data_IF_801032935521
#
_entry.id   IF_801032935521
#
_cell.length_a   1.000
_cell.length_b   1.000
_cell.length_c   1.000
_cell.angle_alpha   90.00
_cell.angle_beta   90.00
_cell.angle_gamma   90.00
#
_symmetry.space_group_name_H-M   'P 1'
#
loop_
_entity.id
_entity.type
_entity.pdbx_description
1 polymer ?
#
# COMPACT_ATOMS: atom_id res chain seq x y z
N UNK A 1 -5.94 -1.98 12.14
CA UNK A 1 -4.16 -2.58 12.03
C UNK A 1 -5.39 -4.14 12.30
N UNK A 2 -5.03 -4.90 11.55
CA UNK A 2 -5.31 -6.42 10.89
C UNK A 2 -4.05 -7.54 11.22
N UNK A 3 -4.14 -8.26 11.83
CA UNK A 3 -3.39 -9.19 12.18
C UNK A 3 -3.05 -10.19 10.84
N UNK A 4 -1.88 -10.06 9.77
CA UNK A 4 -1.60 -10.92 8.68
C UNK A 4 -2.28 -12.84 8.04
N UNK A 5 -2.03 -12.60 9.57
CA UNK A 5 -2.32 -14.14 10.08
C UNK A 5 -3.49 -14.94 10.69
N UNK A 6 -4.30 -13.66 11.27
CA UNK A 6 -5.60 -14.37 11.95
C UNK A 6 -6.50 -14.80 10.53
N UNK A 7 -6.37 -16.78 10.57
CA UNK A 7 -7.75 -16.73 9.57
C UNK A 7 -9.08 -16.27 9.90
N UNK A 8 -9.32 -15.01 9.96
CA UNK A 8 -10.69 -14.53 10.30
C UNK A 8 -11.01 -13.70 8.56
N UNK A 9 -12.16 -14.74 7.62
CA UNK A 9 -12.55 -13.68 6.86
C UNK A 9 -12.61 -12.50 6.70
N UNK A 10 -13.41 -11.77 7.66
CA UNK A 10 -13.42 -10.37 7.82
C UNK A 10 -12.60 -9.49 8.25
N UNK A 11 -12.09 -8.88 7.10
CA UNK A 11 -10.48 -7.81 7.34
C UNK A 11 -11.33 -6.54 8.04
N UNK A 12 -10.47 -5.61 8.56
CA UNK A 12 -10.62 -4.03 9.44
C UNK A 12 -10.97 -3.71 8.07
N UNK A 13 -11.68 -2.46 7.34
CA UNK A 13 -11.06 -1.56 6.25
C UNK A 13 -9.97 -0.81 6.49
N UNK A 14 -9.33 -0.51 5.34
CA UNK A 14 -8.20 0.21 5.96
C UNK A 14 -8.64 1.98 6.02
N UNK A 15 -7.97 2.66 7.07
CA UNK A 15 -8.39 4.17 7.69
C UNK A 15 -9.89 3.84 8.69
N UNK A 16 -10.32 2.96 8.68
CA UNK A 16 -11.32 3.07 9.58
C UNK A 16 -11.06 2.93 10.97
N UNK A 17 -9.98 3.05 11.71
CA UNK A 17 -9.41 2.93 13.20
C UNK A 17 -9.23 4.52 13.03
N UNK A 18 -8.93 5.35 12.01
CA UNK A 18 -8.71 7.05 11.95
C UNK A 18 -10.13 7.84 12.02
N UNK A 19 -11.05 7.28 11.47
CA UNK A 19 -12.69 7.48 11.72
C UNK A 19 -12.98 7.47 13.46
N UNK A 20 -12.81 6.40 13.87
CA UNK A 20 -13.62 6.00 15.39
C UNK A 20 -12.39 6.78 16.26
N UNK A 21 -11.27 7.39 15.85
CA UNK A 21 -10.01 7.82 16.66
C UNK A 21 -10.70 9.36 16.63
N UNK A 22 -10.93 9.69 15.13
CA UNK A 22 -11.31 11.16 15.33
C UNK A 22 -12.74 11.77 15.86
N UNK A 23 -13.83 10.59 15.95
CA UNK A 23 -15.09 10.47 16.73
C UNK A 23 -14.77 10.78 18.34
N UNK A 24 -14.01 9.42 18.27
CA UNK A 24 -13.21 9.57 20.12
C UNK A 24 -12.93 10.81 20.47
N UNK A 25 -12.14 11.68 20.43
CA UNK A 25 -11.23 12.66 20.12
C UNK A 25 -12.45 13.66 20.22
N UNK A 26 -13.53 13.46 19.60
CA UNK A 26 -14.55 14.95 19.84
C UNK A 26 -15.52 14.96 20.70
N UNK A 27 -15.97 13.08 21.24
CA UNK A 27 -16.62 13.23 21.66
C UNK A 27 -15.98 13.39 23.40
N UNK A 28 -14.60 12.91 23.27
CA UNK A 28 -14.25 13.72 24.67
C UNK A 28 -14.13 15.00 24.57
N UNK A 29 -13.88 15.85 23.99
CA UNK A 29 -14.14 16.88 24.23
C UNK A 29 -15.57 18.32 24.63
N UNK A 30 -16.42 17.56 23.61
CA UNK A 30 -17.81 17.94 23.77
C UNK A 30 -18.45 17.42 24.95
N UNK A 31 -18.14 16.15 25.41
CA UNK A 31 -18.80 14.81 26.47
C UNK A 31 -20.26 15.50 26.55
N UNK A 32 -21.03 14.73 24.80
CA UNK A 32 -22.36 15.35 24.49
C UNK A 32 -22.91 14.08 25.76
N UNK A 33 -24.10 14.21 26.04
CA UNK A 33 -25.27 13.61 26.79
C UNK A 33 -25.78 11.83 25.96
N UNK A 34 -26.01 12.54 24.24
CA UNK A 34 -26.07 11.65 23.41
C UNK A 34 -25.01 11.48 22.73
N UNK A 35 -24.31 10.71 22.57
CA UNK A 35 -23.21 10.05 21.94
C UNK A 35 -23.60 9.19 20.53
N UNK A 36 -24.86 8.03 20.29
CA UNK A 36 -25.08 8.27 19.31
C UNK A 36 -25.84 9.28 18.01
N UNK A 37 -26.29 10.25 18.48
CA UNK A 37 -27.34 11.26 18.05
C UNK A 37 -25.70 12.28 17.67
N UNK A 38 -24.78 12.77 18.44
CA UNK A 38 -23.35 13.26 18.40
C UNK A 38 -22.62 12.64 16.83
N UNK A 39 -22.46 11.97 16.91
CA UNK A 39 -21.72 10.70 16.01
C UNK A 39 -22.02 11.03 14.69
N UNK A 40 -23.50 10.74 14.31
CA UNK A 40 -24.52 11.24 13.09
C UNK A 40 -24.12 12.31 12.68
N UNK A 41 -24.47 13.31 13.09
CA UNK A 41 -23.77 14.98 12.87
C UNK A 41 -22.34 15.04 12.82
N UNK A 42 -21.55 14.06 13.38
CA UNK A 42 -20.21 13.90 13.59
C UNK A 42 -19.79 14.02 11.65
N UNK A 43 -20.31 12.58 11.46
CA UNK A 43 -20.04 11.85 10.50
C UNK A 43 -20.69 12.32 9.10
N UNK A 44 -22.00 13.32 9.54
CA UNK A 44 -22.78 13.96 8.16
C UNK A 44 -21.66 15.40 7.88
N UNK A 45 -21.23 15.64 8.77
CA UNK A 45 -20.21 16.97 8.88
C UNK A 45 -19.02 16.68 7.58
N UNK A 46 -18.42 15.00 8.28
CA UNK A 46 -17.45 14.84 7.58
C UNK A 46 -17.71 14.42 6.21
N UNK A 47 -18.99 13.74 5.56
CA UNK A 47 -18.96 13.92 4.16
C UNK A 47 -19.16 14.85 3.57
N UNK A 48 -19.75 16.10 4.11
CA UNK A 48 -20.07 17.75 3.99
C UNK A 48 -18.65 18.20 3.28
N UNK A 49 -17.48 18.01 4.57
CA UNK A 49 -15.98 18.12 4.50
C UNK A 49 -15.80 17.75 2.58
N UNK A 50 -15.70 15.98 3.05
CA UNK A 50 -15.16 15.48 1.84
C UNK A 50 -15.61 16.21 0.27
N UNK A 51 -16.91 16.17 0.32
CA UNK A 51 -17.28 16.52 -1.05
C UNK A 51 -17.03 18.08 -1.41
N UNK A 52 -17.12 19.11 -0.18
CA UNK A 52 -16.28 20.34 -0.43
C UNK A 52 -15.03 20.46 -0.76
N UNK A 53 -14.39 20.15 -0.29
CA UNK A 53 -12.74 19.46 0.39
C UNK A 53 -11.76 18.60 -0.74
N UNK A 54 -12.70 17.69 -1.18
CA UNK A 54 -12.08 16.54 -1.56
C UNK A 54 -11.20 15.89 -0.86
N UNK A 55 -11.18 16.16 0.51
CA UNK A 55 -10.15 15.72 1.41
C UNK A 55 -10.91 14.20 1.91
N UNK A 56 -10.41 13.19 2.16
CA UNK A 56 -10.69 12.04 2.77
C UNK A 56 -10.28 11.56 3.90
N UNK A 57 -10.28 12.06 5.74
CA UNK A 57 -9.57 11.49 6.69
C UNK A 57 -9.39 9.89 6.38
N UNK A 58 -10.59 8.99 6.39
CA UNK A 58 -10.20 7.48 6.14
C UNK A 58 -9.22 7.47 4.80
N UNK A 59 -8.88 7.82 3.70
CA UNK A 59 -7.75 7.91 3.23
C UNK A 59 -6.58 8.24 3.36
N UNK A 60 -6.76 9.02 3.88
CA UNK A 60 -5.46 9.75 4.14
C UNK A 60 -5.09 8.74 5.42
N UNK A 61 -5.88 8.24 6.35
CA UNK A 61 -5.35 7.20 7.49
C UNK A 61 -5.22 5.65 6.68
N UNK A 62 -5.59 5.34 5.76
CA UNK A 62 -5.54 4.29 4.88
C UNK A 62 -3.91 4.18 4.43
N UNK A 63 -3.35 5.18 3.67
CA UNK A 63 -2.40 5.76 3.10
C UNK A 63 -1.02 5.27 4.81
N UNK A 64 -1.68 5.97 5.77
CA UNK A 64 -0.88 5.66 6.64
C UNK A 64 -0.17 4.55 7.40
N UNK A 65 -1.60 3.50 7.41
CA UNK A 65 -1.78 1.92 7.74
C UNK A 65 -0.94 1.42 6.92
N UNK A 66 -1.32 1.71 5.87
CA UNK A 66 -0.24 0.74 4.48
C UNK A 66 1.21 1.00 4.50
N UNK A 67 1.51 2.25 4.94
CA UNK A 67 3.46 2.66 5.34
C UNK A 67 3.92 1.68 6.47
N UNK A 68 3.03 1.44 7.40
CA UNK A 68 3.23 0.46 8.23
C UNK A 68 3.70 -1.22 7.88
N UNK A 69 2.97 -1.36 7.03
CA UNK A 69 3.07 -3.10 5.84
C UNK A 69 3.89 -3.05 4.83
N UNK A 70 3.66 -2.25 4.37
CA UNK A 70 4.61 -2.22 2.90
C UNK A 70 5.06 -1.10 2.79
N UNK A 71 6.56 -0.94 3.50
CA UNK A 71 7.51 0.12 3.74
C UNK A 71 8.05 -0.10 2.52
N UNK A 72 8.11 0.41 1.23
CA UNK A 72 9.37 0.31 0.52
C UNK A 72 10.21 1.27 0.20
N UNK A 73 10.25 1.92 1.19
CA UNK A 73 11.06 2.87 1.41
C UNK A 73 13.09 2.35 1.48
N UNK A 74 13.06 1.17 1.32
CA UNK A 74 14.47 0.67 1.17
C UNK A 74 14.73 -0.40 0.09
N UNK A 75 13.42 -0.25 -0.64
CA UNK A 75 13.93 -1.26 -1.99
C UNK A 75 14.57 -0.55 -3.25
N UNK A 76 15.41 0.96 -3.02
CA UNK A 76 16.43 1.31 -3.59
C UNK A 76 17.59 0.82 -2.56
N UNK A 77 18.25 -0.76 -3.29
CA UNK A 77 19.29 -0.93 -2.56
C UNK A 77 19.77 -2.03 -3.51
N UNK A 78 19.54 -2.25 -4.95
CA UNK A 78 20.44 -3.45 -5.47
C UNK A 78 20.83 -2.36 -6.88
N UNK A 79 19.23 -1.69 -7.77
CA UNK A 79 19.80 -1.04 -9.00
C UNK A 79 21.16 -0.27 -9.06
N UNK A 80 20.90 0.90 -7.97
CA UNK A 80 21.97 1.84 -7.47
C UNK A 80 23.86 0.99 -7.08
N UNK A 81 23.49 -0.06 -6.39
CA UNK A 81 24.77 -0.44 -6.45
C UNK A 81 25.17 -1.85 -7.47
N UNK A 82 24.54 -1.70 -8.62
CA UNK A 82 24.21 -2.41 -10.03
C UNK A 82 25.31 -1.59 -10.66
N UNK A 83 24.65 -0.60 -10.80
CA UNK A 83 24.78 0.76 -11.88
C UNK A 83 26.55 1.05 -11.07
N UNK A 84 26.63 1.45 -9.97
CA UNK A 84 28.01 2.08 -9.24
C UNK A 84 29.23 1.12 -9.56
N UNK A 85 29.01 -0.57 -9.48
CA UNK A 85 29.79 -1.64 -10.43
C UNK A 85 29.91 -1.62 -11.25
N UNK A 86 29.19 -1.61 -12.24
CA UNK A 86 29.11 -1.50 -13.53
C UNK A 86 29.97 -0.61 -14.27
N UNK A 87 29.91 0.42 -13.44
CA UNK A 87 30.68 1.78 -13.65
C UNK A 87 32.56 1.79 -13.50
N UNK A 88 32.40 1.22 -12.32
CA UNK A 88 33.88 0.68 -11.74
C UNK A 88 34.45 -0.43 -12.82
N UNK A 89 33.41 -1.23 -13.25
CA UNK A 89 34.26 -2.35 -13.71
C UNK A 89 34.53 -1.81 -15.41
N UNK A 90 34.26 -1.26 -15.70
CA UNK A 90 34.13 -0.34 -17.15
C UNK A 90 35.30 0.58 -17.09
N UNK A 91 35.27 1.04 -16.12
CA UNK A 91 37.18 1.72 -15.93
C UNK A 91 38.03 0.67 -15.66
N UNK A 92 38.08 -0.10 -14.83
CA UNK A 92 39.02 -1.25 -15.12
C UNK A 92 39.50 -1.86 -16.36
N UNK A 93 38.66 -2.20 -17.13
CA UNK A 93 39.09 -2.71 -18.76
C UNK A 93 39.48 -2.15 -19.93
N UNK A 94 39.98 -0.61 -19.56
CA UNK A 94 40.67 0.24 -20.63
C UNK A 94 40.51 -0.14 -22.12
N UNK A 95 39.20 -0.70 -22.18
CA UNK A 95 38.68 -0.88 -24.00
C UNK A 95 38.04 -0.25 -24.57
N UNK A 96 39.16 1.10 -25.46
CA UNK A 96 38.00 2.34 -26.30
C UNK A 96 37.35 1.07 -27.56
N UNK A 97 36.83 0.46 -27.07
CA UNK A 97 35.75 0.28 -28.71
C UNK A 97 34.99 0.17 -29.19
N UNK A 98 34.80 1.12 -30.28
CA UNK A 98 33.54 1.60 -31.34
C UNK A 98 32.51 1.32 -31.07
N UNK A 99 31.76 2.31 -30.21
CA UNK A 99 30.00 1.91 -30.55
C UNK A 99 29.72 2.55 -31.26
N UNK A 100 28.77 1.39 -32.35
CA UNK A 100 28.20 2.06 -33.89
C UNK A 100 26.84 2.34 -33.47
N UNK A 101 26.38 3.35 -33.62
CA UNK A 101 24.68 3.61 -32.68
C UNK A 101 23.43 3.23 -33.72
N UNK A 102 23.88 1.90 -34.27
CA UNK A 102 22.67 1.33 -34.93
C UNK A 102 22.38 0.41 -34.54
N UNK A 103 21.96 -0.19 -33.27
CA UNK A 103 21.05 -1.67 -33.06
C UNK A 103 20.54 -1.75 -31.65
N UNK A 104 19.55 -1.12 -31.17
CA UNK A 104 18.88 -1.25 -30.41
C UNK A 104 17.17 -0.05 -30.58
N UNK A 105 16.35 -0.54 -31.74
CA UNK A 105 15.22 0.07 -31.48
C UNK A 105 14.30 -0.88 -30.37
N UNK A 106 13.48 -0.26 -29.97
CA UNK A 106 12.20 -0.67 -28.71
C UNK A 106 11.61 -1.43 -29.53
N UNK A 107 11.71 -2.59 -28.87
CA UNK A 107 9.96 -3.55 -28.71
C UNK A 107 9.70 -3.28 -27.54
N UNK A 108 8.88 -2.55 -26.85
CA UNK A 108 8.10 -2.94 -25.86
C UNK A 108 7.03 -3.84 -26.08
N UNK A 109 7.27 -4.87 -25.46
CA UNK A 109 6.10 -5.98 -25.15
C UNK A 109 5.64 -6.44 -24.20
N UNK A 110 4.47 -6.23 -24.25
CA UNK A 110 3.68 -6.72 -22.78
C UNK A 110 4.27 -7.45 -21.94
N UNK A 111 4.53 -7.46 -20.61
CA UNK A 111 4.48 -8.49 -19.53
C UNK A 111 2.85 -8.17 -19.41
N UNK A 112 2.07 -9.70 -20.21
CA UNK A 112 0.90 -10.09 -19.20
C UNK A 112 1.88 -11.24 -18.32
N UNK A 113 1.79 -11.54 -16.92
CA UNK A 113 2.27 -12.53 -16.05
C UNK A 113 1.26 -12.41 -14.95
N UNK A 114 -0.02 -12.67 -15.06
CA UNK A 114 -1.00 -12.58 -14.02
C UNK A 114 -0.23 -13.89 -13.28
N UNK A 115 0.06 -13.87 -11.95
CA UNK A 115 0.22 -14.97 -11.26
C UNK A 115 -0.81 -14.71 -10.09
N UNK A 116 -1.98 -15.41 -10.70
CA UNK A 116 -2.42 -16.02 -9.51
C UNK A 116 -1.99 -17.48 -8.71
N UNK A 117 -2.32 -17.21 -7.26
CA UNK A 117 -1.96 -18.11 -6.56
C UNK A 117 -3.07 -19.81 -6.13
N UNK A 118 -2.87 -20.67 -6.76
CA UNK A 118 -3.63 -21.68 -6.46
C UNK A 118 -2.94 -22.88 -7.07
N UNK A 119 -2.40 -23.57 -6.04
CA UNK A 119 -2.58 -24.62 -6.20
C UNK A 119 -1.95 -25.42 -4.42
N UNK A 120 -3.65 -24.97 -4.02
CA UNK A 120 -3.53 -25.72 -2.37
C UNK A 120 -4.10 -27.26 -2.73
N UNK A 121 -3.44 -28.41 -2.29
CA UNK A 121 -3.52 -29.99 -2.42
C UNK A 121 -4.90 -30.22 -1.90
N UNK A 122 -5.82 -30.89 -2.20
CA UNK A 122 -7.37 -31.51 -1.32
C UNK A 122 -6.74 -32.52 0.02
N UNK A 123 -7.03 -32.12 1.07
CA UNK A 123 -6.90 -33.04 1.83
C UNK A 123 -7.89 -33.81 1.82
N UNK A 124 -8.07 -35.35 2.42
CA UNK A 124 -8.91 -36.19 2.32
C UNK A 124 -10.18 -35.95 3.14
N UNK A 125 -11.59 -35.56 3.19
CA UNK A 125 -12.50 -35.91 3.94
C UNK A 125 -12.71 -37.20 4.89
N UNK A 126 -12.04 -36.69 6.22
CA UNK A 126 -12.90 -37.83 7.22
C UNK A 126 -13.97 -37.77 7.33
N UNK A 127 -14.87 -37.98 7.06
CA UNK A 127 -16.03 -38.54 7.61
C UNK A 127 -16.84 -38.92 9.23
N UNK A 128 -18.19 -38.39 9.57
CA UNK A 128 -18.93 -38.88 10.33
C UNK A 128 -18.75 -38.27 11.99
#
# INVERSE_FOLDING_TARGET
>A
MSIPFSNTHHRIPPGFANLLEGLAREVLREQPEDIPAFAANYFEELLDKREKTKFDPAEWGAKLDDRFYNNKAFEVGWAGIAALMGLVLMQCTGLKSKISPNAFELHVGPKTGHSTPDEASPMPNRGE
#
